data_IF_323224361548
#
_entry.id   IF_323224361548
#
_cell.length_a   1.000
_cell.length_b   1.000
_cell.length_c   1.000
_cell.angle_alpha   90.00
_cell.angle_beta   90.00
_cell.angle_gamma   90.00
#
_symmetry.space_group_name_H-M   'P 1'
#
loop_
_entity.id
_entity.type
_entity.pdbx_description
1 polymer ?
#
# COMPACT_ATOMS: atom_id res chain seq x y z
N UNK A 1 13.65 0.79 -6.77
CA UNK A 1 13.50 2.13 -5.74
C UNK A 1 14.98 2.49 -4.93
N UNK A 2 14.94 3.77 -4.41
CA UNK A 2 16.04 4.46 -3.58
C UNK A 2 15.79 4.47 -2.12
N UNK A 3 16.82 4.14 -1.21
CA UNK A 3 16.64 4.38 0.29
C UNK A 3 16.99 5.82 0.47
N UNK A 4 16.23 6.67 1.21
CA UNK A 4 16.12 7.84 1.81
C UNK A 4 16.65 7.95 3.05
N UNK A 5 17.34 8.77 3.48
CA UNK A 5 18.11 8.47 5.04
C UNK A 5 16.46 9.60 5.86
N UNK A 6 16.71 8.88 6.91
CA UNK A 6 15.41 9.35 8.09
C UNK A 6 15.95 9.68 9.03
N UNK A 7 16.15 10.60 9.78
CA UNK A 7 16.47 10.81 11.22
C UNK A 7 15.94 10.30 12.14
N UNK A 8 16.31 10.33 13.60
CA UNK A 8 15.33 9.37 14.20
C UNK A 8 13.97 9.58 14.91
N UNK A 9 13.82 10.94 14.12
CA UNK A 9 12.33 11.66 14.31
C UNK A 9 11.32 11.34 13.15
N UNK A 10 12.00 10.58 12.23
CA UNK A 10 11.09 10.26 11.00
C UNK A 10 11.08 11.44 10.30
N UNK A 11 12.10 12.44 10.50
CA UNK A 11 12.56 13.59 8.89
C UNK A 11 13.19 13.33 8.17
N UNK A 12 12.73 13.45 7.00
CA UNK A 12 13.50 13.24 5.45
C UNK A 12 14.31 14.55 5.24
N UNK A 13 15.48 14.17 4.70
CA UNK A 13 16.57 15.55 4.07
C UNK A 13 15.36 16.11 3.00
N UNK A 14 15.20 17.73 2.99
CA UNK A 14 14.56 18.36 2.39
C UNK A 14 15.25 18.18 0.71
N UNK A 15 16.45 17.66 0.72
CA UNK A 15 16.96 17.72 -0.87
C UNK A 15 16.31 16.11 -1.64
N UNK A 16 16.23 15.39 -0.48
CA UNK A 16 15.30 13.84 -1.47
C UNK A 16 14.30 14.50 -1.65
N UNK A 17 13.52 15.45 -0.97
CA UNK A 17 12.59 15.74 -0.94
C UNK A 17 12.54 16.46 -2.33
N UNK A 18 13.27 17.57 -2.71
CA UNK A 18 13.02 18.14 -3.72
C UNK A 18 13.80 17.37 -5.05
N UNK A 19 14.22 16.33 -4.90
CA UNK A 19 14.40 14.92 -5.70
C UNK A 19 13.45 14.61 -6.23
N UNK A 20 12.54 14.65 -5.52
CA UNK A 20 11.21 13.70 -6.01
C UNK A 20 9.98 15.06 -6.12
N UNK A 21 10.48 16.42 -6.28
CA UNK A 21 10.12 17.48 -7.58
C UNK A 21 9.31 18.68 -5.97
N UNK A 22 9.21 17.92 -4.64
CA UNK A 22 8.78 18.55 -3.32
C UNK A 22 7.19 17.90 -3.33
N UNK A 23 6.82 18.83 -1.89
CA UNK A 23 6.02 18.30 -1.24
C UNK A 23 4.40 19.00 -2.09
N UNK A 24 3.36 18.52 -2.31
CA UNK A 24 1.85 19.42 -2.98
C UNK A 24 2.19 20.14 -1.76
N UNK A 25 1.79 21.76 -2.33
CA UNK A 25 1.27 22.64 -0.82
C UNK A 25 -0.52 21.65 -0.80
N UNK A 26 -1.13 22.41 0.76
CA UNK A 26 -2.39 21.93 1.05
C UNK A 26 -3.28 22.02 -0.08
N UNK A 27 -3.45 23.40 -0.46
CA UNK A 27 -4.33 23.51 -1.64
C UNK A 27 -4.46 22.32 -2.73
N UNK A 28 -3.23 22.05 -3.33
CA UNK A 28 -3.28 20.78 -3.98
C UNK A 28 -3.67 19.86 -4.16
N UNK A 29 -3.14 19.49 -2.66
CA UNK A 29 -3.71 18.09 -1.44
C UNK A 29 -5.24 17.78 -2.01
N UNK A 30 -5.67 19.37 -1.16
CA UNK A 30 -7.54 19.64 -1.20
C UNK A 30 -8.35 19.37 -2.46
N UNK A 31 -7.76 19.97 -3.49
CA UNK A 31 -8.37 19.99 -4.96
C UNK A 31 -8.05 18.51 -5.79
N UNK A 32 -7.05 17.83 -5.46
CA UNK A 32 -7.22 16.21 -5.68
C UNK A 32 -8.09 15.46 -5.07
N UNK A 33 -8.80 15.75 -4.31
CA UNK A 33 -9.66 15.29 -3.13
C UNK A 33 -9.47 14.28 -2.00
N UNK A 34 -8.83 14.97 -1.41
CA UNK A 34 -7.98 14.56 -0.51
C UNK A 34 -7.03 13.15 -0.47
N UNK A 35 -5.76 13.37 -1.62
CA UNK A 35 -4.80 12.59 -1.33
C UNK A 35 -4.03 12.46 0.28
N UNK A 36 -4.50 11.60 1.35
CA UNK A 36 -3.76 11.12 2.53
C UNK A 36 -3.09 10.26 2.10
N UNK A 37 -2.28 9.62 2.88
CA UNK A 37 -1.32 8.84 3.34
C UNK A 37 -2.15 7.33 3.35
N UNK A 38 -2.28 6.79 2.16
CA UNK A 38 -2.91 4.97 2.82
C UNK A 38 -1.80 4.40 3.71
N UNK A 39 -2.16 3.56 4.25
CA UNK A 39 -1.40 2.40 5.34
C UNK A 39 -1.46 1.41 4.60
N UNK A 40 -0.50 0.84 4.22
CA UNK A 40 -0.38 -0.96 3.76
C UNK A 40 0.39 -1.83 4.70
N UNK A 41 0.32 -2.89 4.80
CA UNK A 41 1.81 -3.89 5.26
C UNK A 41 2.45 -3.98 4.81
N UNK A 42 3.78 -3.91 4.69
CA UNK A 42 4.64 -4.38 4.03
C UNK A 42 4.87 -5.59 3.78
N UNK A 43 5.05 -6.69 2.55
CA UNK A 43 5.44 -7.92 2.72
C UNK A 43 6.28 -8.29 2.32
N UNK A 44 6.84 -7.68 1.02
CA UNK A 44 8.66 -8.17 0.79
C UNK A 44 8.83 -7.51 -0.64
N UNK A 45 10.21 -7.22 -0.91
CA UNK A 45 10.91 -6.76 -2.05
C UNK A 45 11.54 -5.38 -1.78
N UNK A 46 11.32 -4.94 -1.10
CA UNK A 46 12.00 -3.38 -1.05
C UNK A 46 13.93 -3.80 0.69
N UNK A 47 14.67 -4.01 0.27
CA UNK A 47 16.12 -4.23 0.96
C UNK A 47 16.20 -3.47 2.39
N UNK A 48 15.68 -2.24 2.07
CA UNK A 48 15.50 -2.13 3.55
C UNK A 48 14.63 -1.47 4.42
N UNK A 49 13.16 -2.44 3.54
CA UNK A 49 12.35 -2.84 4.59
C UNK A 49 12.30 -4.00 4.90
N UNK A 50 12.80 -5.10 4.40
CA UNK A 50 12.98 -6.32 4.70
C UNK A 50 14.02 -6.57 6.11
N UNK A 51 14.91 -5.41 6.45
CA UNK A 51 15.75 -5.21 7.52
C UNK A 51 15.35 -4.83 8.66
N UNK A 52 13.80 -4.12 8.54
CA UNK A 52 13.33 -3.66 9.65
C UNK A 52 12.77 -4.78 10.62
N UNK A 53 12.15 -5.84 9.86
CA UNK A 53 11.60 -7.10 10.29
C UNK A 53 13.05 -8.40 10.70
N UNK A 54 13.68 -7.94 10.16
CA UNK A 54 14.72 -9.24 10.99
C UNK A 54 15.14 -9.39 12.08
N UNK A 55 14.87 -10.47 12.85
CA UNK A 55 15.07 -11.09 13.98
C UNK A 55 13.95 -11.09 15.22
N UNK A 56 12.41 -10.12 14.60
CA UNK A 56 11.46 -10.28 15.61
C UNK A 56 10.43 -11.27 14.65
N UNK A 57 10.17 -12.16 15.19
CA UNK A 57 8.68 -13.19 15.28
C UNK A 57 8.07 -12.22 15.22
N UNK A 58 6.31 -12.32 14.75
CA UNK A 58 5.57 -11.57 14.91
C UNK A 58 5.01 -9.83 14.95
N UNK A 59 6.34 -9.41 14.68
CA UNK A 59 6.16 -7.69 14.40
C UNK A 59 5.78 -7.89 12.73
N UNK A 60 4.35 -6.61 12.90
CA UNK A 60 4.05 -6.05 11.30
C UNK A 60 5.15 -4.83 11.09
N UNK A 61 5.28 -5.24 9.62
CA UNK A 61 5.79 -3.49 9.32
C UNK A 61 4.44 -3.26 8.74
N UNK A 62 4.07 -1.35 8.79
CA UNK A 62 3.45 -1.01 8.00
C UNK A 62 4.20 -0.06 7.25
N UNK A 63 3.29 0.41 5.96
CA UNK A 63 4.56 1.24 5.19
C UNK A 63 3.10 2.15 4.96
N UNK A 64 3.59 3.37 4.28
CA UNK A 64 2.64 4.67 3.83
C UNK A 64 3.20 5.72 2.88
N UNK A 65 2.20 5.48 1.94
CA UNK A 65 2.42 6.17 0.63
C UNK A 65 2.58 7.52 0.85
N UNK A 66 3.26 8.29 0.35
CA UNK A 66 3.06 9.93 0.43
C UNK A 66 3.45 10.46 -1.31
N UNK A 67 2.85 10.88 -2.11
CA UNK A 67 2.76 11.59 -3.07
C UNK A 67 3.71 12.97 -3.00
N UNK A 68 4.38 13.17 -3.73
CA UNK A 68 5.30 14.24 -4.20
C UNK A 68 5.18 14.68 -5.64
N UNK A 69 5.47 15.40 -6.18
CA UNK A 69 4.99 16.31 -7.30
C UNK A 69 5.42 15.07 -8.30
N UNK A 70 7.17 14.63 -8.17
CA UNK A 70 7.28 13.58 -9.16
C UNK A 70 7.66 12.50 -8.81
N UNK A 71 7.52 12.23 -7.68
CA UNK A 71 7.98 11.10 -7.24
C UNK A 71 6.49 10.34 -6.32
N UNK A 72 6.69 8.95 -5.77
CA UNK A 72 6.24 8.27 -5.13
C UNK A 72 6.98 8.56 -3.25
N UNK A 73 7.00 8.50 -2.13
CA UNK A 73 7.80 8.28 -1.12
C UNK A 73 6.79 7.38 -0.24
N UNK A 74 7.93 6.13 -0.09
CA UNK A 74 7.12 5.40 1.30
C UNK A 74 8.14 5.21 2.35
N UNK A 75 6.98 5.17 3.77
CA UNK A 75 7.41 5.46 4.94
C UNK A 75 7.11 4.13 5.51
N UNK A 76 8.19 3.16 5.64
CA UNK A 76 7.72 2.11 7.27
C UNK A 76 8.27 1.86 8.24
N UNK A 77 7.35 1.53 8.85
CA UNK A 77 7.80 1.41 10.84
C UNK A 77 7.43 0.10 11.14
N UNK A 78 8.51 -0.20 11.84
CA UNK A 78 7.75 -1.36 12.38
C UNK A 78 8.36 -1.52 14.09
N UNK A 79 7.95 -1.31 14.84
CA UNK A 79 7.24 -0.82 16.32
C UNK A 79 8.60 0.89 16.19
N UNK A 80 9.42 0.89 16.82
CA UNK A 80 10.34 1.53 16.72
C UNK A 80 11.29 1.99 15.52
N UNK A 81 11.74 1.01 14.85
CA UNK A 81 12.48 1.18 13.68
C UNK A 81 11.89 1.61 12.79
N UNK A 82 12.32 2.97 11.54
CA UNK A 82 11.89 3.49 10.38
C UNK A 82 12.50 3.01 9.98
N UNK A 83 12.40 3.30 8.12
CA UNK A 83 12.96 3.38 6.72
C UNK A 83 12.05 3.44 5.78
N UNK A 84 12.99 4.45 5.07
CA UNK A 84 12.27 5.49 3.67
C UNK A 84 12.66 4.57 2.48
N UNK A 85 11.71 4.96 1.68
CA UNK A 85 12.18 4.36 0.49
C UNK A 85 11.68 5.78 -0.69
N UNK A 86 12.27 6.12 -1.69
CA UNK A 86 11.36 6.72 -2.67
C UNK A 86 11.52 6.12 -4.45
N UNK A 87 11.04 6.30 -5.38
CA UNK A 87 10.95 6.64 -6.28
C UNK A 87 10.28 7.38 -7.60
N UNK A 88 10.63 7.93 -8.18
CA UNK A 88 9.88 8.87 -9.47
C UNK A 88 9.18 7.91 -10.21
N UNK A 89 8.08 8.54 -10.48
CA UNK A 89 7.15 7.90 -11.50
C UNK A 89 7.36 7.52 -12.51
N UNK A 90 8.04 8.18 -13.41
CA UNK A 90 8.67 7.24 -14.59
C UNK A 90 9.49 6.08 -14.38
N UNK A 91 10.21 5.74 -13.03
CA UNK A 91 10.45 4.36 -12.44
C UNK A 91 9.57 3.70 -12.64
N UNK A 92 8.12 3.63 -12.19
CA UNK A 92 7.32 2.61 -12.50
C UNK A 92 6.71 2.44 -13.33
N UNK A 93 6.41 0.49 -13.59
CA UNK A 93 5.90 0.02 -14.78
C UNK A 93 4.59 -0.31 -14.77
N UNK A 94 4.35 -0.50 -13.36
CA UNK A 94 2.64 -1.00 -12.95
C UNK A 94 2.25 -1.08 -11.26
N UNK A 95 1.47 -1.22 -11.22
CA UNK A 95 0.41 -1.14 -9.86
C UNK A 95 -0.85 -1.87 -9.99
N UNK A 96 -0.52 -2.70 -8.98
CA UNK A 96 -1.81 -3.86 -8.97
C UNK A 96 -2.44 -4.10 -7.82
N UNK A 97 -3.59 -3.86 -7.61
CA UNK A 97 -4.56 -3.63 -6.11
C UNK A 97 -5.54 -4.93 -6.96
N UNK A 98 -5.07 -6.01 -6.11
CA UNK A 98 -6.44 -7.01 -6.00
C UNK A 98 -7.06 -7.32 -4.94
N UNK A 99 -7.94 -7.12 -5.17
CA UNK A 99 -8.87 -7.56 -3.93
C UNK A 99 -9.66 -9.12 -3.37
N UNK A 100 -9.59 -9.77 -2.88
CA UNK A 100 -9.97 -10.66 -2.25
C UNK A 100 -11.51 -10.62 -1.25
N UNK A 101 -11.92 -11.48 -1.92
CA UNK A 101 -13.27 -11.65 -1.10
C UNK A 101 -13.69 -12.57 -0.33
N UNK A 102 -13.97 -11.66 0.90
CA UNK A 102 -14.10 -12.05 2.31
C UNK A 102 -15.26 -12.74 2.60
N UNK A 103 -16.14 -13.62 2.65
CA UNK A 103 -17.35 -14.25 3.39
C UNK A 103 -17.65 -13.69 4.47
N UNK A 104 -18.68 -12.56 5.21
CA UNK A 104 -18.84 -11.93 6.06
C UNK A 104 -20.30 -12.84 6.68
N UNK A 105 -20.52 -13.15 8.12
CA UNK A 105 -21.79 -13.73 7.97
C UNK A 105 -22.33 -12.68 9.08
N UNK A 106 -23.75 -12.02 8.18
CA UNK A 106 -24.14 -10.87 9.13
C UNK A 106 -24.93 -11.34 10.14
N UNK A 107 -25.45 -10.42 10.88
CA UNK A 107 -26.31 -10.49 12.19
C UNK A 107 -27.26 -11.48 12.02
N UNK A 108 -27.63 -12.79 12.78
CA UNK A 108 -28.79 -13.23 12.24
C UNK A 108 -29.70 -12.54 13.17
N UNK A 109 -30.76 -11.13 12.56
CA UNK A 109 -31.85 -10.88 12.79
C UNK A 109 -32.79 -11.35 11.83
N UNK A 110 -34.06 -11.98 12.03
CA UNK A 110 -35.10 -12.07 11.09
C UNK A 110 -35.14 -12.60 9.73
N UNK A 111 -35.57 -13.08 9.52
CA UNK A 111 -36.35 -13.86 8.47
C UNK A 111 -35.75 -13.19 6.55
N UNK A 112 -34.75 -13.42 6.39
CA UNK A 112 -33.97 -13.57 4.78
C UNK A 112 -33.24 -14.48 4.67
N UNK A 113 -33.59 -15.10 4.45
CA UNK A 113 -33.25 -17.08 3.64
C UNK A 113 -32.20 -16.11 2.31
N UNK A 114 -31.94 -15.15 2.65
CA UNK A 114 -30.67 -14.93 1.32
C UNK A 114 -29.71 -14.23 2.29
N UNK A 115 -28.50 -15.21 2.55
CA UNK A 115 -27.16 -15.09 2.82
C UNK A 115 -27.27 -13.73 2.22
N UNK A 116 -26.97 -12.30 2.59
CA UNK A 116 -26.30 -11.30 2.10
C UNK A 116 -25.00 -11.19 2.01
N UNK A 117 -24.34 -11.36 1.10
CA UNK A 117 -23.20 -11.44 0.45
C UNK A 117 -22.06 -10.10 0.77
N UNK A 118 -22.18 -9.62 1.79
CA UNK A 118 -21.12 -8.14 2.11
C UNK A 118 -20.04 -8.52 1.90
N UNK A 119 -19.48 -8.53 0.60
CA UNK A 119 -18.07 -8.62 0.03
C UNK A 119 -17.40 -7.88 0.29
N UNK A 120 -16.38 -8.14 1.76
CA UNK A 120 -15.45 -7.34 2.14
C UNK A 120 -13.75 -8.07 1.88
N UNK A 121 -13.30 -6.75 1.36
CA UNK A 121 -12.05 -7.37 0.50
C UNK A 121 -10.84 -7.28 1.51
N UNK A 122 -10.10 -7.90 1.63
CA UNK A 122 -8.41 -7.93 1.80
C UNK A 122 -8.12 -7.60 0.70
N UNK A 123 -6.80 -7.26 0.74
CA UNK A 123 -6.26 -6.42 -0.65
C UNK A 123 -4.75 -7.00 -0.59
N UNK A 124 -4.38 -7.89 -1.88
CA UNK A 124 -2.50 -7.74 -2.71
C UNK A 124 -2.40 -6.42 -3.54
N UNK A 125 -1.49 -5.26 -2.65
CA UNK A 125 -1.06 -4.58 -3.75
C UNK A 125 0.17 -5.35 -4.58
N UNK A 126 0.58 -4.77 -5.30
CA UNK A 126 2.22 -5.27 -6.30
C UNK A 126 2.46 -3.65 -6.88
N UNK A 127 3.67 -3.29 -6.49
CA UNK A 127 4.26 -2.48 -7.26
C UNK A 127 5.41 -2.87 -8.10
N UNK A 128 5.12 -2.71 -9.68
CA UNK A 128 6.44 -2.86 -10.31
C UNK A 128 7.22 -1.78 -10.64
N UNK A 129 8.54 -2.21 -10.71
CA UNK A 129 9.53 -0.89 -11.44
C UNK A 129 9.55 -1.57 -12.73
N UNK A 130 10.77 -0.25 -13.41
CA UNK A 130 11.07 -0.82 -14.84
C UNK A 130 12.02 -2.10 -14.92
N UNK A 131 12.43 -2.50 -13.91
CA UNK A 131 13.55 -3.64 -13.89
C UNK A 131 13.05 -5.18 -13.76
N UNK A 132 11.53 -4.57 -13.53
CA UNK A 132 10.65 -6.25 -13.23
C UNK A 132 10.61 -6.74 -12.09
N UNK A 133 11.56 -5.94 -11.11
CA UNK A 133 11.50 -5.97 -9.60
C UNK A 133 10.20 -5.53 -8.91
N UNK A 134 9.43 -6.47 -8.22
CA UNK A 134 8.31 -6.11 -7.54
C UNK A 134 8.42 -6.33 -5.85
N UNK A 135 7.23 -5.55 -5.21
CA UNK A 135 6.96 -4.78 -4.40
C UNK A 135 5.98 -5.34 -3.70
N UNK A 136 5.42 -6.06 -2.56
CA UNK A 136 4.29 -7.05 -2.27
C UNK A 136 3.95 -6.29 -1.17
N UNK A 137 2.54 -5.51 -1.00
CA UNK A 137 2.27 -5.26 -0.07
C UNK A 137 0.30 -5.89 0.53
N UNK A 138 0.16 -5.59 1.41
CA UNK A 138 -1.01 -6.15 2.24
C UNK A 138 -1.94 -4.56 2.27
N UNK A 139 -3.48 -5.06 1.90
CA UNK A 139 -4.58 -3.53 2.26
C UNK A 139 -5.17 -4.71 3.39
N UNK A 140 -5.60 -3.83 4.53
CA UNK A 140 -6.53 -4.41 5.40
C UNK A 140 -7.74 -3.74 4.73
N UNK A 141 -9.03 -4.55 5.14
CA UNK A 141 -10.30 -4.31 5.11
C UNK A 141 -10.66 -3.02 4.66
N UNK A 142 -10.48 -2.26 5.75
CA UNK A 142 -10.65 -0.72 6.20
C UNK A 142 -9.56 0.15 5.10
N UNK A 143 -8.62 -0.22 4.93
CA UNK A 143 -7.92 0.32 3.74
C UNK A 143 -8.18 -0.03 2.25
N UNK A 144 -8.58 -0.62 2.12
CA UNK A 144 -8.97 -0.89 1.00
C UNK A 144 -9.24 -0.02 -0.33
N UNK A 145 -10.25 0.80 0.04
CA UNK A 145 -11.04 1.37 -0.14
C UNK A 145 -9.99 2.89 -0.58
N UNK A 146 -9.49 2.91 0.62
CA UNK A 146 -8.43 4.51 0.65
C UNK A 146 -6.98 4.50 -0.77
N UNK A 147 -6.92 3.05 -0.12
CA UNK A 147 -5.29 2.47 -1.52
C UNK A 147 -6.06 2.21 -2.97
N UNK A 148 -7.61 2.31 -3.05
CA UNK A 148 -7.55 1.96 -4.64
C UNK A 148 -7.95 3.37 -4.93
N UNK A 149 -8.61 4.60 -3.93
CA UNK A 149 -9.04 5.75 -4.05
C UNK A 149 -7.36 7.04 -4.62
N UNK A 150 -6.62 5.99 -3.58
CA UNK A 150 -4.81 6.91 -3.53
C UNK A 150 -4.30 6.62 -4.81
N UNK A 151 -4.50 5.62 -5.60
CA UNK A 151 -4.15 5.70 -6.98
C UNK A 151 -4.41 5.97 -8.09
N UNK A 152 -5.99 5.35 -8.08
CA UNK A 152 -6.71 5.76 -9.09
C UNK A 152 -6.84 7.11 -9.27
N UNK A 153 -7.12 8.03 -8.61
CA UNK A 153 -7.01 9.67 -8.01
C UNK A 153 -5.84 10.47 -8.87
N UNK A 154 -4.82 10.03 -8.66
CA UNK A 154 -3.23 9.96 -9.35
C UNK A 154 -3.23 10.34 -10.50
N UNK A 155 -3.33 11.19 -11.26
CA UNK A 155 -3.18 11.01 -12.78
C UNK A 155 -1.79 10.47 -12.97
N UNK A 156 -0.75 10.43 -12.58
CA UNK A 156 0.66 10.03 -12.77
C UNK A 156 0.83 8.41 -12.69
N UNK A 157 -0.80 7.59 -12.17
CA UNK A 157 -0.73 6.76 -12.28
C UNK A 157 -1.80 6.11 -13.19
N UNK A 158 -2.67 7.05 -13.79
CA UNK A 158 -3.51 6.50 -14.81
C UNK A 158 -3.16 5.48 -15.84
N UNK A 159 -2.09 5.15 -16.27
CA UNK A 159 -1.90 4.20 -16.98
C UNK A 159 -1.09 2.80 -16.59
N UNK A 160 -0.71 2.99 -15.21
CA UNK A 160 0.17 1.55 -15.37
C UNK A 160 -0.84 1.22 -13.66
N UNK A 161 -1.60 2.06 -13.39
CA UNK A 161 -2.10 1.25 -11.70
C UNK A 161 -3.59 0.42 -12.56
N UNK A 162 -3.78 -0.71 -12.16
CA UNK A 162 -5.22 -1.74 -12.34
C UNK A 162 -5.48 -2.13 -11.38
N UNK A 163 -7.08 -2.10 -10.80
CA UNK A 163 -7.63 -2.95 -9.92
C UNK A 163 -8.06 -4.50 -10.79
N UNK A 164 -8.30 -5.80 -9.95
CA UNK A 164 -9.11 -6.78 -9.87
C UNK A 164 -9.80 -7.68 -8.87
N UNK A 165 -10.02 -8.51 -8.99
CA UNK A 165 -10.94 -9.30 -8.00
C UNK A 165 -10.42 -10.42 -8.43
N UNK A 166 -9.79 -11.42 -7.58
CA UNK A 166 -9.08 -12.64 -7.66
C UNK A 166 -10.59 -13.67 -7.39
N UNK A 167 -10.51 -14.77 -8.14
CA UNK A 167 -11.40 -15.55 -8.48
C UNK A 167 -11.50 -16.46 -7.44
N UNK A 168 -10.59 -16.58 -6.39
CA UNK A 168 -10.23 -17.17 -5.84
C UNK A 168 -10.46 -16.48 -4.30
N UNK A 169 -11.10 -16.89 -3.10
CA UNK A 169 -11.39 -16.05 -1.87
C UNK A 169 -10.00 -16.66 -1.50
N UNK A 170 -9.63 -15.52 -0.06
CA UNK A 170 -8.47 -15.52 0.07
C UNK A 170 -7.71 -16.95 1.53
N UNK A 171 -9.09 -17.61 2.06
CA UNK A 171 -9.13 -18.32 2.67
C UNK A 171 -8.42 -19.96 1.84
N UNK A 172 -8.90 -19.84 0.75
CA UNK A 172 -7.91 -21.17 -0.39
C UNK A 172 -7.63 -20.53 -1.02
N UNK A 173 -6.49 -19.56 -0.84
CA UNK A 173 -5.29 -19.17 -1.05
C UNK A 173 -4.26 -19.21 -0.37
N UNK A 174 -3.31 -19.99 -0.19
CA UNK A 174 -2.88 -20.86 1.12
C UNK A 174 -1.70 -20.08 1.33
N UNK A 175 -0.88 -19.69 0.26
CA UNK A 175 0.40 -19.14 0.12
C UNK A 175 0.05 -17.81 -0.08
N UNK A 176 -0.70 -16.88 0.14
CA UNK A 176 -1.17 -15.89 -0.42
C UNK A 176 -1.69 -15.71 1.48
N UNK A 177 -2.69 -16.14 1.76
CA UNK A 177 -2.91 -16.14 3.44
C UNK A 177 -2.20 -16.28 4.13
N UNK A 178 -1.03 -17.18 4.12
CA UNK A 178 -0.14 -17.39 4.92
C UNK A 178 1.15 -16.36 5.33
N UNK A 179 1.17 -15.68 4.25
CA UNK A 179 1.82 -14.04 3.83
C UNK A 179 0.72 -12.88 4.48
N UNK A 180 -0.26 -12.99 4.14
CA UNK A 180 -1.28 -12.05 4.71
C UNK A 180 -2.26 -12.41 6.17
N UNK A 181 -1.97 -13.36 6.26
CA UNK A 181 -2.49 -13.91 8.17
C UNK A 181 -1.29 -12.87 8.60
N UNK A 182 -2.27 -11.66 9.03
CA UNK A 182 -1.82 -11.22 10.44
C UNK A 182 -2.18 -11.76 11.75
#
# INVERSE_FOLDING_TARGET
MQIVEITQGGVIDPEDILWLGGSYSWLKRIRRGGIGSPKVIYVSGIPSFDQLSHGVAGQTTFANFELLTEGLLLRANCTQRLAAVATRYEALKAIRLTGYPVKVRGPRRWRSKTANYDVVYKGALTVVDQEDQAYYFATRVSEFEAVKAFFSKAPEFAAIFSTGLSPIPLQEDSALARQLDL
#
